data_IF_708385512101
#
_entry.id   IF_708385512101
#
_cell.length_a   1.000
_cell.length_b   1.000
_cell.length_c   1.000
_cell.angle_alpha   90.00
_cell.angle_beta   90.00
_cell.angle_gamma   90.00
#
_symmetry.space_group_name_H-M   'P 1'
#
loop_
_entity.id
_entity.type
_entity.pdbx_description
1 polymer ?
#
# COMPACT_ATOMS: atom_id res chain seq x y z
N UNK A 1 -28.07 45.77 -30.22
CA UNK A 1 -28.06 44.21 -29.67
C UNK A 1 -27.10 43.48 -29.87
N UNK A 2 -25.62 43.67 -29.39
CA UNK A 2 -25.01 42.33 -29.31
C UNK A 2 -24.84 41.92 -28.07
N UNK A 3 -25.40 40.51 -27.03
CA UNK A 3 -25.11 40.20 -26.25
C UNK A 3 -24.56 39.07 -26.61
N UNK A 4 -22.85 39.59 -26.39
CA UNK A 4 -21.63 38.76 -25.84
C UNK A 4 -22.34 37.79 -24.95
N UNK A 5 -22.34 36.32 -24.75
CA UNK A 5 -22.77 35.34 -23.66
C UNK A 5 -20.92 35.29 -23.39
N UNK A 6 -20.51 36.02 -22.70
CA UNK A 6 -19.03 35.89 -22.25
C UNK A 6 -18.88 35.38 -21.22
N UNK A 7 -18.79 34.57 -20.59
CA UNK A 7 -18.48 34.12 -19.26
C UNK A 7 -17.01 34.07 -19.00
N UNK A 8 -16.73 35.24 -17.80
CA UNK A 8 -15.60 35.44 -17.28
C UNK A 8 -14.82 34.91 -15.84
N UNK A 9 -14.45 33.81 -16.39
CA UNK A 9 -14.12 32.82 -15.03
C UNK A 9 -12.45 33.60 -14.18
N UNK A 10 -12.78 33.71 -13.70
CA UNK A 10 -12.16 34.51 -12.56
C UNK A 10 -10.92 33.65 -11.17
N UNK A 11 -9.62 33.22 -11.40
CA UNK A 11 -9.59 32.11 -10.72
C UNK A 11 -8.69 32.52 -9.64
N UNK A 12 -8.68 32.34 -8.68
CA UNK A 12 -8.27 33.33 -7.44
C UNK A 12 -7.51 32.45 -6.93
N UNK A 13 -6.02 31.95 -6.42
CA UNK A 13 -5.88 31.33 -5.84
C UNK A 13 -4.77 31.99 -4.26
N UNK A 14 -5.68 31.68 -3.20
CA UNK A 14 -4.90 32.18 -2.18
C UNK A 14 -4.02 31.56 -2.17
N UNK A 15 -2.89 31.32 -1.14
CA UNK A 15 -1.52 31.42 -0.62
C UNK A 15 -1.34 30.68 0.86
N UNK A 16 -2.78 31.29 1.71
CA UNK A 16 -3.06 30.61 3.04
C UNK A 16 -3.76 29.37 3.05
N UNK A 17 -3.77 28.61 3.74
CA UNK A 17 -4.87 27.30 3.75
C UNK A 17 -5.88 27.57 4.86
N UNK A 18 -6.03 28.35 5.30
CA UNK A 18 -6.62 28.51 6.20
C UNK A 18 -8.31 28.57 5.72
N UNK A 19 -9.58 28.09 6.11
CA UNK A 19 -10.50 27.77 4.97
C UNK A 19 -11.20 29.11 6.13
N UNK A 20 -10.74 29.30 7.15
CA UNK A 20 -11.96 30.30 7.76
C UNK A 20 -11.33 31.82 7.17
N UNK A 21 -9.97 31.85 6.94
CA UNK A 21 -9.90 33.27 6.04
C UNK A 21 -10.37 33.34 4.84
N UNK A 22 -10.21 32.07 4.12
CA UNK A 22 -10.64 32.11 2.50
C UNK A 22 -12.21 32.45 2.67
N UNK A 23 -12.96 31.66 3.13
CA UNK A 23 -14.28 32.16 3.29
C UNK A 23 -14.80 34.16 3.69
N UNK A 24 -13.93 34.64 4.65
CA UNK A 24 -13.90 35.83 5.24
C UNK A 24 -13.55 36.76 3.47
N UNK A 25 -12.86 35.71 3.03
CA UNK A 25 -11.92 36.95 2.00
C UNK A 25 -12.44 36.84 0.66
N UNK A 26 -13.46 35.53 0.58
CA UNK A 26 -14.20 35.11 -0.58
C UNK A 26 -15.42 36.23 -0.61
N UNK A 27 -15.81 36.31 0.57
CA UNK A 27 -17.04 37.28 0.72
C UNK A 27 -16.81 38.83 0.74
N UNK A 28 -15.75 39.06 1.11
CA UNK A 28 -15.19 40.57 1.12
C UNK A 28 -15.12 40.76 -0.11
N UNK A 29 -14.39 39.66 -1.47
CA UNK A 29 -14.20 40.08 -2.53
C UNK A 29 -15.57 40.21 -3.16
N UNK A 30 -16.77 38.99 -2.94
CA UNK A 30 -17.84 38.85 -3.81
C UNK A 30 -18.57 40.36 -3.23
N UNK A 31 -18.76 40.85 -2.27
CA UNK A 31 -19.16 42.27 -1.46
C UNK A 31 -18.18 43.40 -2.85
N UNK A 32 -17.15 43.14 -3.18
CA UNK A 32 -16.50 44.37 -3.42
C UNK A 32 -16.76 44.52 -5.22
N UNK A 33 -16.58 43.24 -5.85
CA UNK A 33 -17.35 42.72 -7.12
C UNK A 33 -18.63 43.50 -7.43
N UNK A 34 -19.30 43.13 -6.20
CA UNK A 34 -20.81 43.05 -6.39
C UNK A 34 -21.36 44.84 -6.66
N UNK A 35 -20.16 45.48 -5.77
CA UNK A 35 -20.43 46.99 -5.44
C UNK A 35 -19.90 47.74 -6.97
N UNK A 36 -19.67 46.69 -7.36
CA UNK A 36 -18.86 47.47 -8.98
C UNK A 36 -20.11 46.88 -10.42
N UNK A 37 -20.76 46.66 -10.32
CA UNK A 37 -22.15 45.82 -11.06
C UNK A 37 -21.47 44.56 -11.66
N UNK A 38 -20.83 43.91 -11.36
CA UNK A 38 -20.38 42.37 -11.52
C UNK A 38 -21.45 41.21 -10.70
N UNK A 39 -22.42 40.82 -11.43
CA UNK A 39 -23.37 39.73 -10.72
C UNK A 39 -22.47 38.58 -10.69
N UNK A 40 -21.94 37.95 -9.40
CA UNK A 40 -21.05 37.00 -8.95
C UNK A 40 -21.84 35.62 -9.02
N UNK A 41 -22.52 35.12 -10.06
CA UNK A 41 -23.37 34.06 -10.26
C UNK A 41 -22.58 32.52 -9.47
N UNK A 42 -22.22 32.38 -9.21
CA UNK A 42 -21.64 31.24 -8.46
C UNK A 42 -19.77 31.82 -7.98
N UNK A 43 -19.98 31.30 -6.54
CA UNK A 43 -18.60 31.09 -5.75
C UNK A 43 -18.59 29.64 -5.56
N UNK A 44 -17.77 28.78 -6.18
CA UNK A 44 -16.89 27.66 -5.77
C UNK A 44 -15.97 27.50 -4.93
N UNK A 45 -16.34 27.43 -4.05
CA UNK A 45 -14.43 27.35 -2.93
C UNK A 45 -14.15 25.92 -3.63
N UNK A 46 -12.81 25.81 -4.47
CA UNK A 46 -11.84 25.08 -5.06
C UNK A 46 -11.77 23.98 -3.30
N UNK A 47 -11.71 24.47 -2.13
CA UNK A 47 -11.58 23.32 -1.04
C UNK A 47 -12.97 22.45 -0.56
N UNK A 48 -14.10 22.83 -0.96
CA UNK A 48 -15.23 22.40 -0.61
C UNK A 48 -15.28 21.55 -1.53
N UNK A 49 -14.74 21.88 -2.92
CA UNK A 49 -14.84 20.61 -3.98
C UNK A 49 -13.89 19.60 -3.68
N UNK A 50 -12.16 19.68 -3.63
CA UNK A 50 -11.38 18.86 -3.15
C UNK A 50 -11.87 18.25 -2.00
N UNK A 51 -12.38 18.65 -1.07
CA UNK A 51 -13.08 17.91 0.57
C UNK A 51 -13.74 16.52 0.26
N UNK A 52 -14.66 16.85 -0.83
CA UNK A 52 -15.53 16.16 -0.83
C UNK A 52 -15.19 15.01 -2.13
N UNK A 53 -14.13 15.46 -2.71
CA UNK A 53 -13.53 14.40 -3.74
C UNK A 53 -12.66 13.16 -2.89
N UNK A 54 -11.74 14.15 -1.72
CA UNK A 54 -10.90 13.37 -1.36
C UNK A 54 -12.16 11.94 -0.34
N UNK A 55 -13.13 12.97 0.73
CA UNK A 55 -13.56 11.94 1.17
C UNK A 55 -14.52 10.77 0.20
N UNK A 56 -14.37 11.11 -0.92
CA UNK A 56 -14.61 10.01 -2.23
C UNK A 56 -13.86 8.75 -2.19
N UNK A 57 -12.52 9.51 -2.70
CA UNK A 57 -11.54 8.92 -2.65
C UNK A 57 -10.74 8.30 -1.71
N UNK A 58 -11.30 8.54 -0.56
CA UNK A 58 -10.92 8.52 1.15
C UNK A 58 -11.78 6.29 1.26
N UNK A 59 -12.56 6.86 1.14
CA UNK A 59 -13.34 5.26 0.98
C UNK A 59 -13.01 4.00 0.29
N UNK A 60 -12.41 4.61 -1.37
CA UNK A 60 -11.94 3.23 -2.39
C UNK A 60 -10.82 2.93 -1.44
N UNK A 61 -9.58 4.04 -1.03
CA UNK A 61 -8.17 3.69 -0.58
C UNK A 61 -8.16 2.89 0.24
N UNK A 62 -9.35 3.41 1.55
CA UNK A 62 -9.72 2.28 2.96
C UNK A 62 -9.72 0.91 2.67
N UNK A 63 -10.72 1.03 1.02
CA UNK A 63 -11.23 -0.51 0.57
C UNK A 63 -9.84 -0.96 0.49
N UNK A 64 -9.26 -0.23 -0.66
CA UNK A 64 -8.05 -1.20 -1.35
C UNK A 64 -7.22 -1.88 -0.29
N UNK A 65 -6.65 -0.80 0.83
CA UNK A 65 -6.13 -1.15 1.82
C UNK A 65 -6.91 -2.45 2.33
N UNK A 66 -7.49 -2.33 2.91
CA UNK A 66 -8.38 -3.89 3.63
C UNK A 66 -7.67 -5.06 2.30
N UNK A 67 -7.97 -4.86 1.31
CA UNK A 67 -8.29 -5.90 0.38
C UNK A 67 -6.33 -6.56 0.26
N UNK A 68 -5.74 -4.93 0.49
CA UNK A 68 -4.47 -5.21 0.36
C UNK A 68 -3.59 -5.95 1.73
N UNK A 69 -4.45 -6.09 3.17
CA UNK A 69 -4.30 -7.06 3.89
C UNK A 69 -4.61 -8.21 4.30
N UNK A 70 -5.75 -8.39 3.50
CA UNK A 70 -6.07 -9.75 3.14
C UNK A 70 -5.46 -10.31 2.13
N UNK A 71 -4.89 -9.60 1.00
CA UNK A 71 -3.88 -10.42 0.17
C UNK A 71 -2.53 -10.91 0.74
N UNK A 72 -2.17 -10.15 1.69
CA UNK A 72 -0.64 -10.43 2.20
C UNK A 72 -1.24 -11.21 3.28
N UNK A 73 -2.15 -11.58 3.95
CA UNK A 73 -2.63 -12.86 4.68
C UNK A 73 -2.41 -14.18 4.20
N UNK A 74 -3.61 -14.02 3.22
CA UNK A 74 -3.69 -15.15 1.99
C UNK A 74 -2.53 -15.32 1.54
N UNK A 75 -1.05 -14.73 1.33
CA UNK A 75 0.11 -14.91 0.41
C UNK A 75 1.17 -15.81 1.77
N UNK A 76 0.79 -15.14 3.22
CA UNK A 76 1.57 -15.56 4.07
C UNK A 76 1.10 -16.93 4.60
N UNK A 77 0.17 -17.19 4.25
CA UNK A 77 -0.70 -18.72 4.52
C UNK A 77 -0.10 -20.10 3.12
N UNK A 78 -0.11 -19.27 1.88
CA UNK A 78 0.39 -20.21 1.70
C UNK A 78 2.03 -20.10 0.96
N UNK A 79 2.39 -19.03 1.64
CA UNK A 79 4.02 -19.10 2.07
C UNK A 79 4.32 -20.52 3.67
N UNK A 80 3.37 -20.00 4.43
CA UNK A 80 3.10 -21.11 5.82
C UNK A 80 3.52 -22.45 4.93
N UNK A 81 2.15 -22.74 4.09
CA UNK A 81 2.03 -24.14 3.99
C UNK A 81 3.54 -24.44 2.76
N UNK A 82 3.38 -23.87 1.64
CA UNK A 82 4.97 -24.22 1.25
C UNK A 82 6.14 -24.68 2.32
N UNK A 83 6.56 -24.04 2.73
CA UNK A 83 7.91 -24.03 3.77
C UNK A 83 7.36 -25.27 5.05
N UNK A 84 5.58 -25.55 5.32
CA UNK A 84 5.39 -26.95 5.75
C UNK A 84 6.06 -27.77 5.28
N UNK A 85 5.86 -27.90 3.70
CA UNK A 85 5.78 -28.86 2.74
C UNK A 85 7.61 -29.35 1.87
N UNK A 86 8.28 -28.20 2.11
CA UNK A 86 9.42 -28.21 1.91
C UNK A 86 10.23 -29.15 3.20
N UNK A 87 9.88 -28.55 4.58
CA UNK A 87 10.34 -28.99 5.62
C UNK A 87 10.24 -30.86 6.00
N UNK A 88 9.03 -31.26 5.21
CA UNK A 88 8.86 -32.38 5.42
C UNK A 88 9.72 -33.11 4.07
N UNK A 89 9.84 -32.98 3.02
CA UNK A 89 10.66 -33.43 1.62
C UNK A 89 12.36 -33.92 2.56
N UNK A 90 12.81 -32.68 3.01
CA UNK A 90 14.11 -32.85 3.77
C UNK A 90 13.79 -33.18 5.32
N UNK A 91 13.00 -34.24 5.62
CA UNK A 91 13.20 -34.43 6.88
C UNK A 91 14.29 -35.62 7.50
N UNK A 92 14.68 -36.02 6.39
CA UNK A 92 16.31 -37.16 6.50
C UNK A 92 17.15 -35.73 6.69
N UNK A 93 17.33 -34.85 6.30
CA UNK A 93 18.61 -34.10 6.37
C UNK A 93 18.60 -33.57 7.79
N UNK A 94 17.50 -32.87 8.15
CA UNK A 94 17.45 -32.54 9.41
C UNK A 94 17.43 -33.67 10.54
N UNK A 95 17.21 -34.97 10.26
CA UNK A 95 17.59 -36.50 11.14
C UNK A 95 18.80 -35.98 11.16
N UNK A 96 19.42 -36.04 10.22
CA UNK A 96 21.16 -36.37 10.17
C UNK A 96 22.06 -35.04 10.83
N UNK A 97 21.14 -33.68 10.93
CA UNK A 97 21.85 -32.53 11.30
C UNK A 97 21.97 -32.75 12.99
N UNK A 98 20.65 -33.35 13.40
CA UNK A 98 20.20 -33.67 14.93
C UNK A 98 21.62 -34.63 15.47
N UNK A 99 21.73 -35.82 14.57
CA UNK A 99 22.49 -37.02 15.02
C UNK A 99 23.79 -36.31 14.78
N UNK A 100 24.44 -35.40 14.34
CA UNK A 100 25.74 -34.97 14.42
C UNK A 100 25.63 -33.30 15.35
N UNK A 101 24.60 -32.85 16.46
CA UNK A 101 24.89 -32.30 17.17
C UNK A 101 23.54 -31.21 16.90
N UNK A 102 23.72 -30.46 16.03
CA UNK A 102 22.44 -29.47 15.67
C UNK A 102 21.05 -29.38 16.64
N UNK A 103 21.40 -27.83 17.11
CA UNK A 103 19.98 -27.52 18.19
C UNK A 103 19.32 -27.29 17.14
N UNK A 104 17.95 -27.42 17.69
CA UNK A 104 16.42 -26.94 17.06
C UNK A 104 16.91 -25.25 16.59
N UNK A 105 17.09 -24.52 17.30
CA UNK A 105 17.38 -23.24 16.91
C UNK A 105 18.13 -22.61 15.59
N UNK A 106 19.38 -23.65 15.43
CA UNK A 106 19.82 -23.92 14.00
C UNK A 106 19.15 -24.06 12.72
N UNK A 107 18.31 -25.43 13.11
CA UNK A 107 17.40 -26.19 12.12
C UNK A 107 16.23 -24.84 11.93
N UNK A 108 15.77 -24.28 12.83
CA UNK A 108 14.59 -22.68 12.65
C UNK A 108 15.41 -21.73 11.65
N UNK A 109 16.26 -21.84 12.27
CA UNK A 109 17.14 -20.38 11.74
C UNK A 109 17.63 -20.79 10.21
N UNK A 110 18.28 -21.72 9.36
CA UNK A 110 17.93 -22.02 8.16
C UNK A 110 16.40 -21.90 7.20
N UNK A 111 15.72 -22.84 7.57
CA UNK A 111 14.75 -22.71 7.09
C UNK A 111 14.15 -21.09 7.20
N UNK A 112 13.98 -20.27 8.10
CA UNK A 112 13.44 -19.01 8.17
C UNK A 112 14.52 -17.70 7.64
N UNK A 113 16.02 -17.96 7.27
CA UNK A 113 16.51 -17.65 6.22
C UNK A 113 16.37 -18.00 5.05
N UNK A 114 15.77 -19.28 4.59
CA UNK A 114 15.26 -19.25 3.23
C UNK A 114 14.24 -18.92 2.77
N UNK A 115 12.71 -18.31 4.38
CA UNK A 115 12.03 -17.79 3.46
C UNK A 115 12.46 -16.46 3.66
N UNK A 116 13.00 -16.00 4.28
CA UNK A 116 13.38 -14.57 4.47
C UNK A 116 14.12 -13.85 2.93
N UNK A 117 14.92 -14.85 2.03
CA UNK A 117 15.41 -14.58 1.14
C UNK A 117 14.03 -14.76 -0.10
N UNK A 118 13.27 -15.25 -0.16
CA UNK A 118 11.83 -15.69 -1.22
C UNK A 118 11.08 -14.65 -0.89
N UNK A 119 10.87 -14.07 0.46
CA UNK A 119 10.09 -12.92 1.16
C UNK A 119 10.69 -11.51 0.01
N UNK A 120 11.95 -11.32 0.72
CA UNK A 120 12.89 -9.66 -0.08
C UNK A 120 12.72 -9.78 -1.52
N UNK A 121 12.86 -11.31 -2.26
CA UNK A 121 12.99 -11.50 -3.50
C UNK A 121 11.45 -10.67 -4.38
N UNK A 122 10.70 -11.47 -4.04
CA UNK A 122 9.72 -11.35 -3.63
C UNK A 122 8.61 -9.82 -3.67
N UNK A 123 9.48 -9.32 -2.39
CA UNK A 123 9.11 -7.77 -2.46
C UNK A 123 9.90 -6.74 -3.55
N UNK A 124 10.64 -7.31 -4.07
CA UNK A 124 11.77 -6.60 -4.73
C UNK A 124 11.15 -6.41 -6.25
N UNK A 125 10.76 -8.06 -6.85
CA UNK A 125 10.31 -7.78 -7.28
C UNK A 125 8.34 -7.59 -7.93
N UNK A 126 8.19 -7.38 -6.92
CA UNK A 126 6.54 -6.52 -6.67
C UNK A 126 7.19 -5.02 -6.85
N UNK A 127 7.27 -4.67 -6.11
CA UNK A 127 7.89 -2.83 -6.23
C UNK A 127 8.62 -2.98 -7.37
N UNK A 128 9.49 -3.66 -8.33
CA UNK A 128 10.01 -3.39 -10.10
C UNK A 128 8.73 -3.27 -10.52
N UNK A 129 7.72 -4.34 -10.38
CA UNK A 129 6.90 -4.07 -11.19
C UNK A 129 5.63 -3.42 -10.89
N UNK A 130 5.42 -2.59 -9.53
CA UNK A 130 4.26 -1.72 -9.34
C UNK A 130 4.73 -0.36 -9.66
N UNK A 131 5.94 -0.05 -10.20
CA UNK A 131 6.45 1.21 -10.70
C UNK A 131 5.95 1.21 -12.33
N UNK A 132 6.07 0.56 -13.37
CA UNK A 132 5.41 0.81 -14.77
C UNK A 132 3.61 0.82 -14.57
N UNK A 133 3.04 -0.22 -13.52
CA UNK A 133 1.72 -0.71 -13.45
C UNK A 133 1.22 0.88 -12.89
N UNK A 134 2.23 1.61 -11.39
CA UNK A 134 0.79 2.55 -11.19
C UNK A 134 1.31 3.73 -12.46
N UNK A 135 2.29 4.00 -12.79
CA UNK A 135 2.83 5.00 -14.15
C UNK A 135 1.41 5.02 -15.12
N UNK A 136 1.37 3.83 -15.86
CA UNK A 136 0.63 3.17 -16.49
C UNK A 136 -0.98 3.70 -16.15
N UNK A 137 -1.48 3.26 -14.79
CA UNK A 137 -2.78 3.41 -14.16
C UNK A 137 -2.95 4.87 -13.75
N UNK A 138 -2.02 5.53 -14.15
CA UNK A 138 -2.04 7.14 -13.66
C UNK A 138 -2.00 7.97 -14.89
N UNK A 139 -1.57 7.56 -15.81
CA UNK A 139 -1.72 7.80 -17.23
C UNK A 139 -3.15 7.48 -17.75
N UNK A 140 -3.67 6.21 -17.80
CA UNK A 140 -5.14 6.34 -18.32
C UNK A 140 -5.77 6.51 -17.45
N UNK A 141 -6.04 7.39 -16.76
CA UNK A 141 -6.81 7.34 -15.42
C UNK A 141 -6.82 9.27 -15.81
N UNK A 142 -5.59 9.74 -16.01
CA UNK A 142 -5.31 11.43 -16.00
C UNK A 142 -6.07 11.51 -17.54
N UNK A 143 -6.08 10.89 -18.42
CA UNK A 143 -6.42 10.99 -19.88
C UNK A 143 -7.89 11.23 -19.98
N UNK A 144 -8.33 9.91 -19.10
CA UNK A 144 -9.78 9.63 -19.33
C UNK A 144 -10.66 10.54 -18.96
N UNK A 145 -9.61 10.93 -17.35
CA UNK A 145 -11.20 11.54 -17.22
C UNK A 145 -10.30 13.36 -16.60
N UNK A 146 -9.65 13.98 -17.18
CA UNK A 146 -8.86 15.29 -17.12
C UNK A 146 -8.44 15.70 -18.25
N UNK A 147 -8.72 14.69 -19.49
CA UNK A 147 -7.90 15.65 -20.51
C UNK A 147 -6.30 15.84 -20.58
N UNK A 148 -5.99 15.47 -19.63
CA UNK A 148 -4.48 15.69 -19.13
C UNK A 148 -3.92 14.40 -18.26
N UNK A 149 -2.35 14.69 -18.57
CA UNK A 149 -1.33 13.21 -17.59
C UNK A 149 -2.06 14.01 -15.74
N UNK A 150 -2.32 13.31 -14.72
CA UNK A 150 -2.00 13.25 -14.19
C UNK A 150 -0.43 13.08 -13.44
N UNK A 151 -0.13 14.02 -12.06
CA UNK A 151 1.35 14.04 -11.57
C UNK A 151 1.80 12.32 -10.73
N UNK A 152 2.66 12.10 -11.55
CA UNK A 152 2.73 10.99 -10.62
C UNK A 152 3.59 10.75 -9.30
N UNK A 153 2.89 10.57 -8.54
CA UNK A 153 3.16 10.80 -6.80
C UNK A 153 3.50 9.72 -6.38
N UNK A 154 4.67 8.78 -6.10
CA UNK A 154 5.19 7.51 -5.42
C UNK A 154 5.51 8.09 -3.95
N UNK A 155 4.59 7.20 -3.02
CA UNK A 155 4.54 7.38 -1.59
C UNK A 155 5.70 6.56 -1.30
N UNK A 156 6.99 6.55 -1.28
CA UNK A 156 8.42 6.55 -0.29
C UNK A 156 7.96 5.71 0.71
N UNK A 157 7.14 6.56 1.45
CA UNK A 157 7.33 6.22 2.99
C UNK A 157 6.02 4.68 3.23
N UNK A 158 5.28 4.79 2.18
CA UNK A 158 4.31 3.46 2.07
C UNK A 158 5.17 2.44 1.71
N UNK A 159 5.95 2.34 1.28
CA UNK A 159 7.05 1.40 0.90
C UNK A 159 7.55 0.45 1.67
N UNK A 160 8.42 1.93 2.49
CA UNK A 160 8.98 1.10 3.81
C UNK A 160 8.35 0.70 5.01
N UNK A 161 6.86 1.46 4.78
CA UNK A 161 5.81 0.35 5.75
C UNK A 161 5.74 -1.05 5.61
N UNK A 162 5.53 -1.12 3.85
CA UNK A 162 4.97 -2.09 3.50
C UNK A 162 5.99 -3.48 3.16
N UNK A 163 6.99 -3.11 3.59
CA UNK A 163 7.99 -4.23 3.57
C UNK A 163 8.06 -4.10 4.63
N UNK A 164 8.11 -3.62 5.91
CA UNK A 164 8.10 -4.01 7.50
C UNK A 164 6.85 -5.07 7.45
N UNK A 165 5.44 -4.98 6.88
CA UNK A 165 4.52 -5.91 7.31
C UNK A 165 5.17 -7.09 6.40
N UNK A 166 5.34 -6.90 5.07
CA UNK A 166 5.64 -8.57 4.69
C UNK A 166 6.41 -9.18 5.44
N UNK A 167 7.97 -8.69 5.73
CA UNK A 167 8.68 -8.96 6.62
C UNK A 167 8.28 -9.45 7.45
N UNK A 168 7.28 -8.91 8.78
CA UNK A 168 6.52 -9.56 9.95
C UNK A 168 5.82 -10.56 9.18
N UNK A 169 4.77 -10.84 8.11
CA UNK A 169 4.55 -12.10 7.52
C UNK A 169 5.31 -13.09 7.14
N UNK A 170 6.14 -12.66 6.86
CA UNK A 170 6.68 -14.03 6.42
C UNK A 170 7.55 -14.21 7.09
N UNK A 171 8.32 -13.68 8.34
CA UNK A 171 8.82 -14.04 9.73
C UNK A 171 8.19 -15.08 10.45
N UNK A 172 6.52 -14.67 11.11
CA UNK A 172 5.40 -15.40 11.65
C UNK A 172 4.95 -17.06 10.64
N UNK A 173 4.85 -16.69 9.27
CA UNK A 173 4.63 -17.90 8.11
C UNK A 173 5.86 -18.72 8.31
N UNK A 174 6.87 -18.61 8.62
CA UNK A 174 7.68 -19.84 8.27
C UNK A 174 8.32 -19.88 9.87
N UNK A 175 8.09 -19.28 11.14
CA UNK A 175 8.71 -19.84 11.85
C UNK A 175 7.54 -21.03 12.59
N UNK A 176 6.59 -21.08 12.56
CA UNK A 176 5.59 -22.01 12.87
C UNK A 176 6.20 -23.18 12.15
N UNK A 177 6.10 -23.39 10.79
CA UNK A 177 6.67 -24.82 10.21
C UNK A 177 7.77 -25.47 10.90
N UNK A 178 8.75 -24.55 11.08
CA UNK A 178 9.86 -24.66 11.20
C UNK A 178 10.09 -25.08 12.34
N UNK A 179 9.16 -24.91 13.52
CA UNK A 179 9.13 -25.31 14.79
C UNK A 179 9.02 -26.64 14.96
N UNK A 180 7.77 -27.05 14.12
CA UNK A 180 7.19 -28.01 13.77
C UNK A 180 8.24 -29.41 13.36
N UNK A 181 8.87 -28.94 12.15
CA UNK A 181 9.90 -29.54 11.94
C UNK A 181 10.95 -30.18 13.15
N UNK A 182 11.67 -29.12 13.65
CA UNK A 182 12.94 -29.61 14.59
C UNK A 182 11.79 -30.45 15.83
N UNK A 183 10.03 -30.49 15.77
CA UNK A 183 10.07 -31.75 17.05
C UNK A 183 9.46 -32.72 16.62
N UNK A 184 9.30 -32.83 15.19
CA UNK A 184 9.19 -34.27 14.61
C UNK A 184 10.45 -35.11 14.71
N UNK A 185 11.38 -34.81 14.02
CA UNK A 185 12.44 -35.24 14.51
C UNK A 185 13.48 -35.55 15.97
N UNK A 186 12.52 -35.21 16.77
CA UNK A 186 13.09 -35.74 18.30
C UNK A 186 12.16 -36.85 18.52
N UNK A 187 10.81 -36.62 18.05
CA UNK A 187 10.16 -38.01 18.19
C UNK A 187 10.13 -39.13 17.53
N UNK A 188 10.39 -39.00 16.39
CA UNK A 188 11.02 -40.55 15.80
C UNK A 188 12.38 -40.77 15.89
N UNK A 189 13.03 -40.12 16.41
CA UNK A 189 14.25 -40.46 17.22
C UNK A 189 14.59 -41.43 18.62
N UNK A 190 12.92 -40.80 19.04
CA UNK A 190 12.83 -41.51 20.43
C UNK A 190 11.51 -42.79 19.89
N UNK A 191 11.05 -42.98 19.09
CA UNK A 191 10.31 -44.22 18.75
C UNK A 191 11.29 -45.67 17.73
N UNK A 192 12.32 -45.41 17.86
CA UNK A 192 13.24 -46.28 17.35
C UNK A 192 14.27 -47.11 18.36
N UNK A 193 13.85 -46.64 19.46
CA UNK A 193 14.84 -47.63 21.03
C UNK A 193 13.38 -48.17 21.74
#
# INVERSE_FOLDING_TARGET
LHRTDRTLSLQVQFVDPDPAHQLALTQELVASLDANGIDVFSSLAITTIKDRIFELFGVLVTFLLAMSILIALVGGLALMGMMSINVLERSKEIGVMRAIGADTRAIVQIFWGESMVVTVVSFVLAVAASLPLSWLLTTIVGLSFLDRPLDFAYAANGIGLWLGIVLLIGTLASILPARSAASLSVRESLSYE
#
